data_IF_707831562099
#
_entry.id   IF_707831562099
#
_cell.length_a   1.000
_cell.length_b   1.000
_cell.length_c   1.000
_cell.angle_alpha   90.00
_cell.angle_beta   90.00
_cell.angle_gamma   90.00
#
_symmetry.space_group_name_H-M   'P 1'
#
loop_
_entity.id
_entity.type
_entity.pdbx_description
1 polymer ?
#
# COMPACT_ATOMS: atom_id res chain seq x y z
N UNK A 1 4.19 12.43 -10.60
CA UNK A 1 2.97 11.90 -9.93
C UNK A 1 2.48 12.95 -8.78
N UNK A 2 3.13 13.29 -7.74
CA UNK A 2 2.46 14.33 -6.71
C UNK A 2 2.36 15.97 -7.63
N UNK A 3 4.01 16.21 -8.33
CA UNK A 3 4.17 17.10 -9.16
C UNK A 3 3.08 17.08 -10.42
N UNK A 4 2.87 16.46 -11.11
CA UNK A 4 1.48 15.75 -12.07
C UNK A 4 -0.39 16.22 -11.46
N UNK A 5 -0.40 15.89 -10.47
CA UNK A 5 -1.51 16.26 -9.88
C UNK A 5 -1.63 17.83 -9.32
N UNK A 6 -0.42 18.41 -9.45
CA UNK A 6 -0.51 20.12 -9.05
C UNK A 6 -0.89 20.73 -10.43
N UNK A 7 0.08 20.04 -11.53
CA UNK A 7 -0.21 20.56 -12.03
C UNK A 7 -1.44 20.35 -13.15
N UNK A 8 -2.67 19.18 -12.99
CA UNK A 8 -3.32 18.72 -13.26
C UNK A 8 -4.41 19.70 -12.72
N UNK A 9 -4.34 20.37 -11.55
CA UNK A 9 -5.41 21.20 -10.51
C UNK A 9 -4.88 22.62 -11.06
N UNK A 10 -3.73 23.05 -11.90
CA UNK A 10 -3.29 23.89 -12.18
C UNK A 10 -4.32 24.63 -13.69
N UNK A 11 -3.94 23.47 -14.12
CA UNK A 11 -4.58 23.25 -15.67
C UNK A 11 -6.26 23.21 -15.87
N UNK A 12 -6.88 23.05 -14.64
CA UNK A 12 -8.50 22.71 -14.36
C UNK A 12 -8.81 24.04 -13.88
N UNK A 13 -8.00 25.02 -12.87
CA UNK A 13 -8.59 26.29 -12.36
C UNK A 13 -8.70 25.83 -11.31
N UNK A 14 -8.31 24.62 -10.25
CA UNK A 14 -8.79 23.94 -9.01
C UNK A 14 -7.43 25.14 -7.93
N UNK A 15 -7.78 26.27 -7.15
CA UNK A 15 -6.92 26.54 -6.46
C UNK A 15 -7.38 25.92 -4.99
N UNK A 16 -8.11 24.74 -4.59
CA UNK A 16 -8.12 24.09 -3.45
C UNK A 16 -8.78 23.03 -3.70
N UNK A 17 -8.17 21.85 -3.22
CA UNK A 17 -9.06 20.85 -3.22
C UNK A 17 -9.35 20.08 -2.10
N UNK A 18 -10.36 19.09 -1.31
CA UNK A 18 -10.29 17.98 -1.01
C UNK A 18 -9.13 16.89 -2.05
N UNK A 19 -8.27 16.16 -1.33
CA UNK A 19 -7.45 15.52 -1.78
C UNK A 19 -7.46 13.90 -1.08
N UNK A 20 -8.15 12.28 -1.78
CA UNK A 20 -8.37 11.14 -1.48
C UNK A 20 -7.57 10.09 -2.33
N UNK A 21 -6.59 9.65 -1.65
CA UNK A 21 -5.40 8.66 -2.07
C UNK A 21 -5.67 6.99 -1.66
N UNK A 22 -5.72 6.01 -2.47
CA UNK A 22 -5.76 5.02 -2.17
C UNK A 22 -4.58 4.28 -2.02
N UNK A 23 -4.17 3.52 -1.22
CA UNK A 23 -2.97 2.77 -1.54
C UNK A 23 -1.71 3.62 -2.18
N UNK A 24 -0.99 3.52 -2.81
CA UNK A 24 -0.09 4.03 -3.58
C UNK A 24 -0.69 5.38 -3.82
N UNK A 25 -1.40 6.08 -4.19
CA UNK A 25 -2.42 7.31 -4.07
C UNK A 25 -2.61 7.61 -2.41
N UNK A 26 -2.62 7.17 -2.34
CA UNK A 26 -2.48 7.95 -0.63
C UNK A 26 -1.05 8.11 -0.41
N UNK A 27 0.15 7.59 -0.74
CA UNK A 27 1.76 8.24 -0.96
C UNK A 27 1.83 9.56 -1.69
N UNK A 28 1.02 9.88 -2.56
CA UNK A 28 0.87 10.69 -3.60
C UNK A 28 0.25 11.71 -2.52
N UNK A 29 -0.73 11.43 -2.24
CA UNK A 29 -1.22 12.71 -1.70
C UNK A 29 -0.71 13.04 -0.16
N UNK A 30 -0.52 12.30 0.14
CA UNK A 30 0.66 13.23 1.24
C UNK A 30 1.90 13.76 0.38
N UNK A 31 2.88 13.48 -0.23
CA UNK A 31 3.49 14.12 -1.06
C UNK A 31 2.84 15.67 -1.45
N UNK A 32 1.91 15.66 -2.58
CA UNK A 32 0.76 16.51 -2.49
C UNK A 32 0.78 17.23 -1.45
N UNK A 33 0.17 17.42 -0.20
CA UNK A 33 -0.09 17.91 0.62
C UNK A 33 1.14 18.86 1.51
N UNK A 34 2.22 18.12 1.35
CA UNK A 34 3.52 18.22 1.97
C UNK A 34 4.14 19.76 0.73
N UNK A 35 3.56 19.99 -0.32
CA UNK A 35 4.23 20.58 -1.10
C UNK A 35 3.30 21.69 -1.23
N UNK A 36 1.85 21.55 -1.21
CA UNK A 36 0.89 22.41 -1.40
C UNK A 36 -0.02 22.47 -0.48
N UNK A 37 0.37 22.70 1.14
CA UNK A 37 -0.44 22.23 2.01
C UNK A 37 -2.12 23.14 1.94
N UNK A 38 -1.03 24.62 1.51
CA UNK A 38 -2.26 25.72 1.33
C UNK A 38 -3.79 25.18 -0.02
N UNK A 39 -3.68 24.48 -0.66
CA UNK A 39 -4.48 24.35 -1.23
C UNK A 39 -4.94 23.12 -1.25
N UNK A 40 -4.82 22.63 -0.08
CA UNK A 40 -5.40 20.90 0.96
C UNK A 40 -6.48 21.77 1.31
N UNK A 41 -7.73 21.12 1.51
CA UNK A 41 -8.73 21.77 2.20
C UNK A 41 -8.89 20.58 3.34
N UNK A 42 -8.78 18.86 3.03
CA UNK A 42 -8.99 18.13 3.99
C UNK A 42 -7.74 16.71 3.16
N UNK A 43 -7.30 16.01 3.57
CA UNK A 43 -6.83 14.83 3.46
C UNK A 43 -7.50 13.21 3.46
N UNK A 44 -8.35 12.29 2.98
CA UNK A 44 -7.88 11.00 3.11
C UNK A 44 -7.01 9.81 2.82
N UNK A 45 -6.55 8.70 3.20
CA UNK A 45 -5.95 8.27 3.06
C UNK A 45 -6.06 6.98 3.22
N UNK A 46 -6.46 5.65 2.38
CA UNK A 46 -7.21 4.71 2.15
C UNK A 46 -6.19 3.57 2.12
N UNK A 47 -6.32 2.64 3.20
CA UNK A 47 -5.10 1.55 2.68
C UNK A 47 -3.92 1.94 2.71
N UNK A 48 -3.27 2.98 3.22
CA UNK A 48 -2.22 3.99 3.38
C UNK A 48 -1.07 3.01 3.70
N UNK A 49 0.49 2.77 3.41
CA UNK A 49 1.77 2.55 3.91
C UNK A 49 2.66 3.68 3.55
N UNK A 50 3.55 3.83 4.88
CA UNK A 50 4.48 4.74 4.62
C UNK A 50 5.50 4.25 3.41
N UNK A 51 5.58 3.34 2.10
CA UNK A 51 6.91 3.37 1.58
C UNK A 51 7.65 2.59 1.84
N UNK A 52 8.94 2.53 1.31
CA UNK A 52 10.08 1.84 1.39
C UNK A 52 9.84 0.11 1.90
N UNK A 53 10.64 0.19 3.26
CA UNK A 53 10.40 -1.44 4.14
C UNK A 53 9.15 -1.50 4.66
N UNK A 54 8.36 -0.79 4.94
CA UNK A 54 6.30 -1.18 5.15
C UNK A 54 5.99 -1.60 3.96
N UNK A 55 6.32 -2.00 3.06
CA UNK A 55 5.85 -2.03 1.62
C UNK A 55 6.19 -3.99 1.56
N UNK A 56 7.20 -4.37 2.59
CA UNK A 56 7.85 -5.51 2.18
C UNK A 56 6.14 -6.38 3.33
N UNK A 57 5.59 -7.59 2.33
CA UNK A 57 4.32 -8.11 2.99
C UNK A 57 4.90 -8.90 4.42
N UNK A 58 3.54 -9.56 4.98
CA UNK A 58 3.89 -9.81 5.88
C UNK A 58 4.37 -11.19 5.44
N UNK A 59 5.61 -12.10 6.47
CA UNK A 59 5.65 -13.42 6.13
C UNK A 59 4.86 -14.04 6.70
N UNK A 60 3.73 -14.59 5.96
CA UNK A 60 2.82 -15.95 6.23
C UNK A 60 2.69 -16.35 4.82
N UNK A 61 1.88 -17.71 4.73
CA UNK A 61 1.62 -18.76 3.82
C UNK A 61 0.80 -17.99 3.24
N UNK A 62 -0.03 -17.46 3.25
CA UNK A 62 -1.08 -16.99 2.52
C UNK A 62 -0.33 -15.58 1.30
N UNK A 63 0.31 -14.44 2.17
CA UNK A 63 0.96 -13.87 1.61
C UNK A 63 1.96 -14.15 0.47
N UNK A 64 2.69 -15.31 0.75
CA UNK A 64 3.20 -15.85 0.01
C UNK A 64 3.01 -16.53 -1.06
N UNK A 65 1.87 -17.24 -0.87
CA UNK A 65 1.39 -17.92 -2.13
C UNK A 65 0.85 -16.85 -2.73
N UNK A 66 0.11 -15.35 -2.40
CA UNK A 66 -0.44 -14.72 -3.42
C UNK A 66 0.80 -14.21 -3.99
N UNK A 67 2.12 -13.93 -3.16
CA UNK A 67 3.27 -13.28 -4.35
C UNK A 67 3.54 -14.48 -5.62
N UNK A 68 3.88 -15.35 -4.88
CA UNK A 68 3.92 -16.23 -6.00
C UNK A 68 3.02 -16.28 -7.57
N UNK A 69 2.01 -16.34 -6.79
CA UNK A 69 0.84 -16.44 -7.84
C UNK A 69 0.97 -15.22 -8.85
N UNK A 70 0.90 -14.13 -7.98
CA UNK A 70 1.78 -12.85 -8.84
C UNK A 70 2.59 -12.76 -9.58
N UNK A 71 3.55 -13.17 -9.49
CA UNK A 71 4.27 -13.43 -10.55
C UNK A 71 4.67 -14.54 -11.66
N UNK A 72 3.70 -15.50 -11.17
CA UNK A 72 3.23 -16.35 -12.01
C UNK A 72 2.14 -16.20 -13.09
N UNK A 73 1.60 -15.68 -12.62
CA UNK A 73 0.57 -14.68 -12.88
C UNK A 73 0.88 -14.44 -14.74
N UNK A 74 0.05 -15.14 -16.15
CA UNK A 74 0.57 -14.73 -17.41
C UNK A 74 -0.90 -14.25 -18.43
N UNK A 75 -2.14 -14.65 -17.45
CA UNK A 75 -3.14 -14.14 -18.80
C UNK A 75 -4.05 -13.38 -17.87
N UNK A 76 -5.00 -12.74 -18.11
CA UNK A 76 -6.20 -12.22 -17.40
C UNK A 76 -6.52 -13.00 -16.40
N UNK A 77 -7.07 -14.70 -16.49
CA UNK A 77 -7.68 -15.48 -15.83
C UNK A 77 -6.71 -15.28 -14.57
N UNK A 78 -5.41 -15.97 -14.83
CA UNK A 78 -4.56 -16.18 -14.01
C UNK A 78 -4.49 -14.97 -13.20
N UNK A 79 -4.23 -13.91 -13.44
CA UNK A 79 -3.83 -12.06 -13.18
C UNK A 79 -5.44 -12.40 -11.93
N UNK A 80 -6.54 -12.06 -12.15
CA UNK A 80 -7.80 -11.82 -11.88
C UNK A 80 -8.04 -12.60 -10.64
N UNK A 81 -7.82 -13.83 -10.71
CA UNK A 81 -7.62 -15.01 -9.72
C UNK A 81 -6.97 -14.49 -7.97
N UNK A 82 -5.90 -13.57 -8.78
CA UNK A 82 -4.70 -13.25 -7.56
C UNK A 82 -5.25 -12.03 -7.42
N UNK A 83 -6.03 -11.07 -7.79
CA UNK A 83 -6.05 -9.79 -7.72
C UNK A 83 -7.46 -9.80 -6.86
N UNK A 84 -8.39 -10.38 -6.87
CA UNK A 84 -9.26 -10.67 -6.02
C UNK A 84 -8.75 -11.04 -4.39
N UNK A 85 -8.15 -11.64 -4.79
CA UNK A 85 -7.46 -12.47 -3.21
C UNK A 85 -6.47 -11.47 -2.67
N UNK A 86 -6.37 -10.14 -3.07
CA UNK A 86 -4.99 -9.24 -2.78
C UNK A 86 -5.96 -8.07 -2.25
N UNK A 87 -7.18 -7.89 -3.05
CA UNK A 87 -8.35 -6.79 -3.17
C UNK A 87 -9.24 -7.22 -1.87
N UNK A 88 -9.77 -8.28 -1.87
CA UNK A 88 -11.15 -8.43 -0.95
C UNK A 88 -10.71 -9.23 -0.07
N UNK A 89 -11.47 -9.14 0.47
CA UNK A 89 -11.52 -10.03 2.29
C UNK A 89 -12.23 -11.77 1.27
N UNK A 90 -11.99 -12.51 2.09
CA UNK A 90 -12.49 -13.85 1.90
C UNK A 90 -13.91 -13.94 2.38
N UNK A 91 -14.22 -13.70 3.23
CA UNK A 91 -15.97 -13.13 3.15
C UNK A 91 -16.68 -12.38 2.08
N UNK A 92 -16.34 -11.51 2.06
CA UNK A 92 -16.98 -10.30 1.15
C UNK A 92 -16.63 -11.58 -0.41
N UNK A 93 -16.07 -12.23 -0.53
CA UNK A 93 -15.77 -13.32 -2.39
C UNK A 93 -16.73 -14.36 -1.76
N UNK A 94 -17.19 -14.65 -0.71
CA UNK A 94 -17.68 -16.04 -0.36
C UNK A 94 -19.31 -15.43 -0.95
N UNK A 95 -19.87 -14.07 -0.30
CA UNK A 95 -21.37 -14.07 -0.03
C UNK A 95 -21.87 -14.23 -1.50
N UNK A 96 -22.96 -14.67 -1.45
CA UNK A 96 -23.65 -15.03 -2.19
C UNK A 96 -24.52 -13.37 -2.73
N UNK A 97 -24.54 -13.35 -4.13
CA UNK A 97 -25.38 -12.02 -4.93
C UNK A 97 -26.02 -12.87 -5.90
N UNK A 98 -27.39 -12.85 -5.52
CA UNK A 98 -28.53 -13.37 -6.45
C UNK A 98 -28.02 -15.49 -6.59
N UNK A 99 -27.73 -15.62 -7.80
CA UNK A 99 -27.15 -17.15 -7.75
C UNK A 99 -26.05 -17.49 -7.48
N UNK A 100 -24.78 -16.70 -7.89
CA UNK A 100 -23.49 -16.56 -8.05
C UNK A 100 -22.94 -15.85 -6.37
N UNK A 101 -22.04 -16.80 -6.12
CA UNK A 101 -21.03 -15.98 -5.13
C UNK A 101 -20.34 -14.62 -6.08
N UNK A 102 -20.06 -13.37 -5.29
CA UNK A 102 -19.35 -12.47 -5.35
C UNK A 102 -17.96 -12.37 -5.97
N UNK A 103 -17.31 -13.71 -5.46
CA UNK A 103 -16.01 -14.06 -6.93
C UNK A 103 -16.04 -14.38 -7.83
N UNK A 104 -17.32 -15.00 -8.46
CA UNK A 104 -17.99 -15.67 -9.47
C UNK A 104 -18.10 -14.22 -10.16
N UNK A 105 -18.91 -13.30 -9.95
CA UNK A 105 -19.12 -12.53 -10.89
C UNK A 105 -18.49 -11.16 -10.97
N UNK A 106 -17.15 -10.99 -9.72
CA UNK A 106 -15.83 -9.92 -10.08
C UNK A 106 -14.81 -11.05 -10.66
N UNK A 107 -14.69 -12.50 -10.49
CA UNK A 107 -13.95 -12.58 -11.58
C UNK A 107 -14.21 -12.55 -13.17
N UNK A 108 -15.21 -12.65 -13.35
CA UNK A 108 -16.09 -12.13 -14.87
C UNK A 108 -15.58 -10.94 -15.30
N UNK A 109 -15.69 -9.91 -14.54
CA UNK A 109 -15.42 -8.47 -14.52
C UNK A 109 -14.18 -8.14 -14.54
N UNK A 110 -13.33 -8.62 -13.66
CA UNK A 110 -11.57 -8.61 -14.10
C UNK A 110 -11.04 -9.23 -15.36
N UNK A 111 -11.69 -10.21 -15.39
CA UNK A 111 -11.06 -10.63 -17.10
C UNK A 111 -11.62 -10.26 -17.90
N UNK A 112 -12.67 -9.58 -18.16
CA UNK A 112 -13.43 -8.44 -19.33
C UNK A 112 -12.07 -7.85 -19.05
N UNK A 113 -11.94 -7.26 -17.79
CA UNK A 113 -11.42 -5.66 -17.85
C UNK A 113 -10.03 -5.72 -18.12
N UNK A 114 -9.45 -6.58 -17.85
CA UNK A 114 -7.51 -7.10 -18.39
C UNK A 114 -7.86 -7.36 -19.25
N UNK A 115 -8.63 -8.37 -19.92
CA UNK A 115 -8.82 -8.24 -21.55
C UNK A 115 -8.89 -7.25 -22.77
N UNK A 116 -9.39 -6.39 -21.86
CA UNK A 116 -9.75 -5.09 -22.21
C UNK A 116 -8.70 -4.14 -22.52
N UNK A 117 -8.26 -3.79 -21.32
CA UNK A 117 -6.84 -2.71 -21.23
C UNK A 117 -6.02 -3.14 -21.52
N UNK A 118 -5.46 -4.71 -21.75
CA UNK A 118 -4.50 -5.17 -21.70
C UNK A 118 -3.62 -5.52 -20.10
N UNK A 119 -2.83 -6.15 -19.79
CA UNK A 119 -1.98 -6.19 -18.82
C UNK A 119 -0.52 -4.81 -18.64
N UNK A 120 -1.01 -4.26 -17.44
CA UNK A 120 -0.14 -3.37 -17.16
C UNK A 120 1.78 -4.03 -17.63
N UNK A 121 2.30 -2.95 -18.58
CA UNK A 121 3.63 -3.52 -18.76
C UNK A 121 4.27 -3.29 -17.73
N UNK A 122 5.69 -4.21 -18.10
CA UNK A 122 6.80 -4.64 -17.06
C UNK A 122 7.12 -3.27 -16.19
N UNK A 123 7.30 -2.62 -17.35
CA UNK A 123 8.57 -0.97 -16.92
C UNK A 123 7.26 -0.37 -15.91
N UNK A 124 5.71 -0.13 -16.36
CA UNK A 124 5.08 0.30 -15.64
C UNK A 124 5.39 0.30 -14.05
N UNK A 125 5.15 -1.47 -13.76
CA UNK A 125 5.12 -1.94 -12.95
C UNK A 125 6.25 -1.93 -12.21
N UNK A 126 7.56 -2.11 -12.59
CA UNK A 126 8.82 -1.93 -12.17
C UNK A 126 8.70 -0.64 -11.65
N UNK A 127 8.47 0.39 -12.48
CA UNK A 127 8.50 2.19 -11.71
C UNK A 127 7.69 1.99 -10.75
N UNK A 128 6.44 1.63 -10.56
CA UNK A 128 5.03 1.77 -9.77
C UNK A 128 6.35 1.00 -7.98
N UNK A 129 6.46 -0.06 -8.15
CA UNK A 129 7.22 -0.91 -7.34
C UNK A 129 8.69 0.23 -6.82
N UNK A 130 9.06 0.35 -7.94
CA UNK A 130 10.28 1.30 -7.37
C UNK A 130 9.95 2.60 -6.51
N UNK A 131 9.08 2.86 -7.19
CA UNK A 131 8.17 4.65 -6.15
C UNK A 131 7.37 4.03 -4.82
N UNK A 132 7.27 3.26 -5.08
CA UNK A 132 6.48 2.43 -3.61
C UNK A 132 7.80 2.29 -2.65
N UNK A 133 8.74 1.33 -2.97
CA UNK A 133 9.90 1.38 -2.32
C UNK A 133 10.95 2.34 -2.02
N UNK A 134 10.85 3.22 -3.11
CA UNK A 134 12.22 4.61 -2.64
C UNK A 134 11.12 6.16 -2.17
N UNK A 135 9.79 5.79 -1.64
CA UNK A 135 8.83 6.83 -1.24
C UNK A 135 8.81 6.46 0.42
N UNK A 136 9.15 7.65 1.28
CA UNK A 136 9.69 8.31 2.50
C UNK A 136 8.83 9.48 2.46
N UNK A 137 8.18 9.61 3.88
CA UNK A 137 7.49 11.15 4.13
C UNK A 137 8.80 11.26 5.36
N UNK A 138 9.42 12.59 5.19
CA UNK A 138 10.73 13.44 5.71
C UNK A 138 10.09 13.87 6.82
N UNK A 139 10.63 14.32 7.79
CA UNK A 139 10.21 14.88 9.29
C UNK A 139 9.71 16.49 8.86
N UNK A 140 10.27 16.99 7.76
CA UNK A 140 10.01 18.50 7.09
C UNK A 140 8.54 18.61 6.21
N UNK A 141 8.27 17.76 6.08
CA UNK A 141 6.94 16.94 4.67
C UNK A 141 5.90 16.89 5.47
N UNK A 142 6.20 15.96 6.93
CA UNK A 142 5.25 15.73 8.31
C UNK A 142 4.94 17.35 8.89
N UNK A 143 6.12 18.19 9.42
CA UNK A 143 6.08 19.51 9.84
C UNK A 143 5.00 19.87 8.81
N UNK A 144 5.23 19.84 7.39
CA UNK A 144 4.39 20.92 6.74
C UNK A 144 2.51 20.25 6.65
N UNK A 145 2.83 19.21 6.52
CA UNK A 145 1.07 18.45 6.81
C UNK A 145 0.56 19.30 8.27
N UNK A 146 1.07 18.90 8.88
CA UNK A 146 0.55 19.36 10.59
C UNK A 146 0.55 20.92 10.60
N UNK A 147 1.42 21.71 10.24
CA UNK A 147 1.14 22.88 10.39
C UNK A 147 0.48 23.45 9.43
N UNK A 148 -0.07 22.45 8.40
CA UNK A 148 -1.69 23.61 7.89
C UNK A 148 -2.77 23.25 8.36
N UNK A 149 -3.22 22.40 9.58
CA UNK A 149 -4.21 22.21 10.22
C UNK A 149 -5.52 22.04 9.74
N UNK A 150 -5.41 21.35 8.36
CA UNK A 150 -6.21 20.60 7.90
C UNK A 150 -6.82 19.07 8.10
N UNK A 151 -8.38 18.49 8.40
CA UNK A 151 -8.41 17.70 9.00
C UNK A 151 -7.68 16.16 8.32
N UNK A 152 -7.90 14.97 8.47
CA UNK A 152 -7.03 14.19 7.73
C UNK A 152 -7.78 12.89 8.10
N UNK A 153 -8.38 12.21 7.58
CA UNK A 153 -8.95 10.74 7.73
C UNK A 153 -7.94 9.69 6.96
N UNK A 154 -7.64 8.29 8.06
CA UNK A 154 -7.07 7.09 7.74
C UNK A 154 -8.19 6.43 7.68
N UNK A 155 -8.52 5.89 6.33
CA UNK A 155 -9.46 4.68 6.24
C UNK A 155 -8.71 3.33 6.33
N UNK A 156 -8.77 2.55 6.51
CA UNK A 156 -7.78 0.87 6.52
C UNK A 156 -8.75 -0.04 6.87
N UNK A 157 -8.35 -0.82 5.69
CA UNK A 157 -9.28 -2.16 5.69
C UNK A 157 -8.46 -3.36 7.00
N UNK A 158 -9.12 -4.16 7.52
CA UNK A 158 -8.45 -4.99 9.14
C UNK A 158 -7.98 -6.05 8.33
N UNK A 159 -8.36 -6.61 7.37
CA UNK A 159 -7.95 -7.67 6.53
C UNK A 159 -6.90 -7.19 5.33
N UNK A 160 -6.43 -6.44 5.39
CA UNK A 160 -5.56 -5.99 4.39
C UNK A 160 -4.12 -6.47 4.15
N UNK A 161 -3.86 -7.94 3.04
CA UNK A 161 -2.90 -8.47 2.84
C UNK A 161 -1.76 -7.56 2.05
N UNK A 162 -1.67 -6.34 1.84
CA UNK A 162 -0.97 -5.66 0.88
C UNK A 162 -0.63 -4.68 1.97
N UNK A 163 -1.55 -3.59 2.36
CA UNK A 163 -0.90 -2.86 3.23
C UNK A 163 -1.11 -2.97 5.01
N UNK A 164 -0.48 -3.27 5.26
CA UNK A 164 -0.42 -3.60 7.17
C UNK A 164 -1.01 -2.63 7.73
N UNK A 165 -2.11 -2.59 8.25
CA UNK A 165 -2.89 -1.94 9.00
C UNK A 165 -2.03 -1.09 10.09
N UNK A 166 -0.99 -1.79 10.61
CA UNK A 166 -0.03 -0.95 11.48
C UNK A 166 0.66 -0.01 10.92
N UNK A 167 1.23 0.18 10.10
CA UNK A 167 1.58 1.27 9.40
C UNK A 167 0.54 2.55 9.11
N UNK A 168 -0.39 2.08 8.90
CA UNK A 168 -1.31 3.02 8.62
C UNK A 168 -1.73 3.93 10.19
N UNK A 169 -2.05 2.90 11.24
CA UNK A 169 -2.26 3.31 12.55
C UNK A 169 -0.54 3.94 13.17
N UNK A 170 0.54 3.49 12.78
CA UNK A 170 1.93 4.29 12.70
C UNK A 170 1.54 5.84 12.37
N UNK A 171 1.28 6.13 11.10
CA UNK A 171 1.06 7.34 10.25
C UNK A 171 0.23 8.18 10.96
N UNK A 172 -1.15 7.30 11.45
CA UNK A 172 -2.20 8.31 12.18
C UNK A 172 -1.46 9.31 13.47
N UNK A 173 -0.89 8.57 14.34
CA UNK A 173 0.05 9.03 15.52
C UNK A 173 1.29 10.08 14.85
N UNK A 174 1.50 9.54 14.01
CA UNK A 174 2.81 10.96 13.25
C UNK A 174 1.86 12.44 13.31
N UNK A 175 0.68 12.27 12.30
CA UNK A 175 0.28 13.34 12.28
C UNK A 175 -1.05 13.68 13.19
N UNK A 176 -0.34 13.03 14.30
CA UNK A 176 -1.91 13.79 15.61
C UNK A 176 -1.64 15.07 16.20
N UNK A 177 -2.33 15.70 16.21
CA UNK A 177 -3.92 15.48 16.42
C UNK A 177 -4.87 15.69 15.12
N UNK A 178 -4.33 16.02 14.27
CA UNK A 178 -5.19 15.97 12.99
C UNK A 178 -5.87 15.00 12.52
N UNK A 179 -5.28 14.17 12.21
CA UNK A 179 -5.67 12.64 11.98
C UNK A 179 -6.97 11.40 13.11
N UNK A 180 -7.89 11.28 12.28
CA UNK A 180 -8.61 10.48 12.87
C UNK A 180 -8.23 9.02 12.03
N UNK A 181 -8.43 7.92 13.03
CA UNK A 181 -8.17 6.39 12.12
C UNK A 181 -9.67 5.88 12.02
N UNK A 182 -9.99 5.16 10.95
CA UNK A 182 -10.77 4.56 10.48
C UNK A 182 -10.61 3.14 10.24
N UNK A 183 -10.68 2.63 10.95
CA UNK A 183 -10.61 0.74 11.14
C UNK A 183 -11.95 0.18 10.73
N UNK A 184 -12.07 -0.30 9.30
CA UNK A 184 -13.57 -1.09 9.13
C UNK A 184 -13.51 -2.75 8.43
N UNK A 185 -13.83 -3.29 8.75
CA UNK A 185 -13.58 -4.90 8.10
C UNK A 185 -13.36 -4.98 6.69
N UNK A 186 -12.77 -5.62 5.86
CA UNK A 186 -12.53 -5.77 4.92
C UNK A 186 -10.74 -5.72 4.44
N UNK A 187 -10.54 -5.56 2.83
CA UNK A 187 -9.03 -5.66 2.68
C UNK A 187 -9.33 -4.82 1.81
N UNK A 188 -7.73 -4.63 0.93
CA UNK A 188 -6.99 -3.73 0.26
C UNK A 188 -8.03 -2.35 -0.49
N UNK A 189 -9.49 -2.98 -1.09
CA UNK A 189 -10.25 -2.40 -1.73
C UNK A 189 -11.68 -2.25 -0.71
N UNK A 190 -11.07 -1.61 0.27
CA UNK A 190 -12.07 -1.56 1.19
C UNK A 190 -13.05 -0.49 1.24
N UNK A 191 -12.91 0.69 0.58
CA UNK A 191 -13.90 1.43 -0.47
C UNK A 191 -15.18 1.07 -1.23
N UNK A 192 -15.24 -0.91 -1.87
CA UNK A 192 -15.83 -1.49 -2.47
C UNK A 192 -16.60 -2.28 -1.43
N UNK A 193 -15.93 -2.70 -0.28
CA UNK A 193 -16.54 -3.51 0.75
C UNK A 193 -17.26 -3.03 1.45
N UNK A 194 -17.09 -1.93 1.83
CA UNK A 194 -17.91 -0.88 2.61
C UNK A 194 -17.95 0.73 2.52
N UNK A 195 -18.67 0.55 0.88
CA UNK A 195 -18.99 1.77 0.52
C UNK A 195 -19.43 2.88 0.98
N UNK A 196 -20.75 2.40 1.92
CA UNK A 196 -21.36 2.93 3.11
C UNK A 196 -20.62 4.08 3.70
N UNK A 197 -19.69 3.21 4.81
CA UNK A 197 -18.63 3.61 5.65
C UNK A 197 -17.96 4.16 5.40
N UNK A 198 -17.42 3.76 4.23
CA UNK A 198 -16.01 4.71 3.47
C UNK A 198 -16.86 6.55 3.05
N UNK A 199 -17.98 6.27 2.45
CA UNK A 199 -18.56 7.35 1.85
C UNK A 199 -19.29 8.35 3.16
N UNK A 200 -18.97 7.48 4.47
CA UNK A 200 -19.86 8.54 5.29
C UNK A 200 -18.81 8.87 6.11
N UNK A 201 -17.42 8.13 6.18
CA UNK A 201 -16.40 8.54 7.00
C UNK A 201 -15.74 10.05 5.95
N UNK A 202 -16.10 10.04 4.58
CA UNK A 202 -15.61 10.90 3.45
C UNK A 202 -16.49 12.24 3.65
N UNK A 203 -17.52 12.08 3.82
CA UNK A 203 -18.80 13.41 4.01
C UNK A 203 -18.22 14.04 5.28
N UNK A 204 -17.87 13.27 6.68
CA UNK A 204 -17.58 13.38 8.04
C UNK A 204 -16.56 14.17 7.65
N UNK A 205 -15.40 13.84 6.58
CA UNK A 205 -14.09 14.83 6.73
C UNK A 205 -14.29 16.26 5.99
N UNK A 206 -15.10 16.05 4.67
CA UNK A 206 -15.40 17.20 4.26
C UNK A 206 -16.12 18.41 4.71
N UNK A 207 -17.28 17.76 5.44
CA UNK A 207 -17.73 18.80 6.50
C UNK A 207 -17.03 19.20 8.20
N UNK A 208 -16.15 18.16 8.59
CA UNK A 208 -14.98 18.77 9.40
C UNK A 208 -13.95 19.91 8.71
N UNK A 209 -14.00 19.68 7.85
CA UNK A 209 -12.56 21.13 7.25
C UNK A 209 -14.05 22.15 6.73
N UNK A 210 -15.02 22.45 6.12
CA UNK A 210 -15.89 23.06 5.67
C UNK A 210 -15.98 24.44 6.95
N UNK A 211 -16.18 23.47 8.80
CA UNK A 211 -16.41 23.58 9.83
C UNK A 211 -15.54 23.97 10.78
N UNK A 212 -14.21 23.96 9.89
CA UNK A 212 -13.29 24.27 10.89
C UNK A 212 -12.99 23.69 12.46
N UNK A 213 -13.18 22.23 12.40
CA UNK A 213 -13.39 21.80 13.94
C UNK A 213 -12.02 21.71 14.84
N UNK A 214 -12.06 21.50 15.68
CA UNK A 214 -11.28 21.70 16.58
C UNK A 214 -10.43 20.29 16.33
N UNK A 215 -8.73 20.17 15.93
CA UNK A 215 -8.41 18.96 15.75
C UNK A 215 -8.83 17.91 16.41
N UNK A 216 -8.31 18.39 18.35
CA UNK A 216 -8.81 17.61 19.32
C UNK A 216 -9.80 16.98 19.02
N UNK A 217 -10.95 17.39 18.79
CA UNK A 217 -12.65 16.90 18.50
C UNK A 217 -12.65 16.31 17.09
N UNK A 218 -11.51 16.63 16.37
CA UNK A 218 -11.75 15.84 15.18
C UNK A 218 -10.80 14.27 15.21
N UNK A 219 -9.83 14.57 16.14
CA UNK A 219 -8.79 13.00 16.10
C UNK A 219 -9.48 12.04 17.29
N UNK A 220 -9.58 10.93 17.05
CA UNK A 220 -10.19 9.64 18.08
C UNK A 220 -8.84 8.90 18.28
N UNK A 221 -7.91 9.60 18.10
CA UNK A 221 -6.62 9.01 18.59
C UNK A 221 -6.03 9.58 20.26
N UNK A 222 -5.93 8.89 21.17
CA UNK A 222 -4.86 9.35 23.13
C UNK A 222 -3.90 9.50 22.80
N UNK A 223 -3.46 10.62 23.41
CA UNK A 223 -1.71 11.23 23.59
C UNK A 223 -0.98 10.06 24.31
N UNK A 224 -1.97 9.06 25.16
CA UNK A 224 -1.69 7.75 25.98
C UNK A 224 -0.55 7.17 24.65
N UNK A 225 -1.61 6.48 23.37
CA UNK A 225 -0.89 6.24 22.46
C UNK A 225 0.16 6.45 21.95
N UNK A 226 0.56 7.90 22.36
CA UNK A 226 1.68 8.88 21.66
C UNK A 226 2.80 8.69 22.20
N UNK A 227 3.28 8.29 23.41
CA UNK A 227 4.45 8.19 24.37
C UNK A 227 4.46 7.27 25.99
N UNK A 228 3.73 6.57 26.34
CA UNK A 228 3.63 5.85 27.44
C UNK A 228 3.32 4.40 26.82
N UNK A 229 2.11 4.42 26.28
CA UNK A 229 1.71 2.67 26.16
C UNK A 229 2.52 2.22 25.39
N UNK A 230 3.46 2.65 24.50
CA UNK A 230 4.99 1.79 23.52
C UNK A 230 5.76 1.66 24.60
N UNK A 231 6.03 2.17 25.78
CA UNK A 231 6.87 1.80 26.92
C UNK A 231 6.17 1.03 27.62
N UNK A 232 5.32 1.11 27.84
CA UNK A 232 4.55 0.69 28.78
C UNK A 232 3.94 -0.96 28.82
N UNK A 233 3.32 -1.06 27.54
CA UNK A 233 3.78 -2.61 26.91
C UNK A 233 5.11 -3.44 26.86
N UNK A 234 6.30 -2.62 27.53
CA UNK A 234 7.04 -2.74 27.23
C UNK A 234 7.89 -3.27 28.44
N UNK A 235 7.47 -2.81 29.62
CA UNK A 235 7.83 -3.13 30.93
C UNK A 235 7.08 -3.58 32.08
N UNK A 236 6.38 -5.17 32.06
CA UNK A 236 5.94 -6.19 32.79
C UNK A 236 6.48 -6.89 32.32
N UNK A 237 7.61 -7.69 32.72
CA UNK A 237 8.12 -9.08 32.21
C UNK A 237 7.37 -10.27 32.97
N UNK A 238 7.74 -10.95 32.02
CA UNK A 238 8.61 -11.99 31.52
C UNK A 238 8.94 -13.04 30.34
N UNK A 239 10.00 -12.23 29.34
CA UNK A 239 10.85 -12.84 28.74
C UNK A 239 11.43 -12.10 28.11
N UNK A 240 12.48 -11.71 28.53
CA UNK A 240 13.29 -10.89 27.82
C UNK A 240 14.36 -10.97 26.41
N UNK A 241 13.72 -11.60 25.49
CA UNK A 241 14.70 -12.25 24.86
C UNK A 241 14.22 -11.27 23.20
N UNK A 242 13.08 -10.76 23.03
CA UNK A 242 11.89 -9.87 21.85
C UNK A 242 13.23 -8.78 21.10
N UNK A 243 13.63 -7.78 22.07
CA UNK A 243 13.95 -6.47 21.32
C UNK A 243 15.75 -6.48 20.78
N UNK A 244 16.45 -7.19 21.52
CA UNK A 244 17.82 -7.09 21.26
C UNK A 244 17.90 -8.54 20.01
N UNK A 245 16.49 -9.31 20.32
CA UNK A 245 16.60 -10.30 19.07
C UNK A 245 16.00 -9.78 18.12
N UNK A 246 15.06 -8.81 17.82
CA UNK A 246 14.81 -7.91 16.60
C UNK A 246 15.67 -7.57 15.94
N UNK A 247 16.64 -6.60 16.62
CA UNK A 247 17.85 -5.59 16.03
C UNK A 247 18.94 -6.85 15.62
N UNK A 248 19.03 -8.24 16.79
CA UNK A 248 19.78 -8.84 15.77
C UNK A 248 19.49 -9.66 14.72
N UNK A 249 17.97 -9.81 14.26
CA UNK A 249 17.68 -10.32 13.52
C UNK A 249 17.57 -9.41 12.12
N UNK A 250 17.22 -8.24 12.77
CA UNK A 250 17.79 -6.84 11.49
C UNK A 250 18.82 -6.94 10.58
N UNK A 251 19.95 -7.52 11.71
CA UNK A 251 21.57 -7.22 10.98
C UNK A 251 21.85 -8.50 10.44
N UNK A 252 21.47 -10.23 10.54
CA UNK A 252 21.46 -11.33 10.95
C UNK A 252 20.46 -11.40 9.02
N UNK A 253 19.39 -11.05 8.98
CA UNK A 253 18.58 -10.58 7.57
C UNK A 253 19.20 -9.70 6.66
N UNK A 254 19.78 -8.57 7.32
CA UNK A 254 20.66 -7.57 6.19
C UNK A 254 21.60 -8.29 6.21
N UNK A 255 22.45 -8.80 6.81
CA UNK A 255 23.38 -10.19 6.52
C UNK A 255 23.31 -11.31 5.32
N UNK A 256 22.22 -12.11 5.71
CA UNK A 256 21.50 -13.29 4.68
C UNK A 256 21.04 -12.83 3.62
N UNK A 257 20.62 -11.39 3.79
CA UNK A 257 20.01 -10.46 1.64
C UNK A 257 21.08 -10.17 1.35
N UNK A 258 22.22 -9.98 1.73
CA UNK A 258 23.12 -9.82 1.06
C UNK A 258 24.42 -10.79 0.41
N UNK A 259 24.29 -12.56 1.88
CA UNK A 259 24.84 -13.58 0.93
C UNK A 259 23.48 -14.03 -0.29
N UNK A 260 22.61 -13.93 0.05
CA UNK A 260 21.58 -14.34 -0.73
C UNK A 260 21.68 -13.42 -2.42
N UNK A 261 22.13 -11.85 -2.41
CA UNK A 261 22.51 -11.08 -3.37
C UNK A 261 23.39 -11.65 -3.96
N UNK A 262 24.88 -12.05 -3.46
CA UNK A 262 25.79 -12.50 -3.82
C UNK A 262 25.49 -13.45 -4.41
N UNK A 263 24.79 -14.80 -3.70
CA UNK A 263 24.68 -15.90 -4.64
C UNK A 263 23.45 -15.81 -5.79
N UNK A 264 22.48 -14.82 -6.10
CA UNK A 264 21.80 -14.56 -7.07
C UNK A 264 22.63 -13.94 -8.23
N UNK A 265 24.00 -13.06 -7.50
CA UNK A 265 24.93 -12.53 -8.91
C UNK A 265 25.69 -13.62 -9.30
N UNK A 266 26.33 -14.53 -8.32
CA UNK A 266 26.94 -15.59 -8.87
C UNK A 266 26.56 -16.66 -9.87
N UNK A 267 25.01 -16.88 -9.23
CA UNK A 267 23.93 -17.88 -10.07
C UNK A 267 23.45 -17.53 -11.79
N UNK A 268 23.96 -15.43 -11.80
CA UNK A 268 23.67 -15.13 -13.11
C UNK A 268 24.79 -15.07 -13.87
N UNK A 269 26.20 -14.93 -12.82
CA UNK A 269 27.73 -14.76 -13.63
C UNK A 269 27.40 -16.11 -14.18
N UNK A 270 27.28 -17.42 -13.41
CA UNK A 270 27.51 -18.77 -14.03
C UNK A 270 26.42 -18.79 -15.06
N UNK A 271 24.97 -18.19 -15.28
CA UNK A 271 24.18 -18.77 -16.61
C UNK A 271 24.20 -17.70 -17.62
N UNK A 272 25.21 -16.76 -17.45
CA UNK A 272 25.96 -16.15 -18.55
C UNK A 272 27.21 -17.02 -19.12
N UNK A 273 27.77 -17.05 -17.97
CA UNK A 273 28.83 -17.95 -18.61
C UNK A 273 28.36 -19.46 -19.26
N UNK A 274 27.43 -20.25 -18.97
CA UNK A 274 26.89 -21.34 -19.47
C UNK A 274 26.58 -21.25 -20.88
N UNK A 275 25.72 -19.74 -20.63
CA UNK A 275 24.99 -19.44 -22.20
C UNK A 275 26.42 -19.03 -23.28
N UNK A 276 27.26 -18.46 -23.00
CA UNK A 276 28.45 -18.75 -23.60
C UNK A 276 29.78 -19.79 -23.74
N UNK A 277 29.30 -20.39 -23.56
CA UNK A 277 29.78 -22.21 -23.82
C UNK A 277 28.67 -22.76 -24.64
N UNK A 278 27.91 -22.75 -24.41
CA UNK A 278 26.76 -23.37 -25.17
C UNK A 278 26.62 -22.61 -26.51
N UNK A 279 27.38 -22.92 -27.53
CA UNK A 279 27.28 -22.20 -28.65
C UNK A 279 25.48 -22.73 -29.24
N UNK A 280 24.90 -22.11 -30.11
CA UNK A 280 23.80 -22.39 -30.61
C UNK A 280 23.75 -23.35 -31.83
N UNK A 281 22.40 -24.60 -31.41
CA UNK A 281 22.95 -25.58 -32.87
C UNK A 281 22.42 -24.72 -34.18
N UNK A 282 23.42 -24.51 -34.95
CA UNK A 282 22.89 -24.53 -36.37
C UNK A 282 21.87 -25.47 -37.00
N UNK A 283 20.92 -25.17 -36.91
CA UNK A 283 19.93 -26.60 -37.97
C UNK A 283 19.92 -25.60 -39.21
N UNK A 284 21.13 -26.66 -39.82
CA UNK A 284 21.38 -26.61 -41.40
C UNK A 284 20.02 -27.24 -42.27
N UNK A 285 19.89 -26.10 -43.34
CA UNK A 285 19.13 -26.22 -44.37
C UNK A 285 19.12 -27.31 -45.17
N UNK A 286 18.74 -28.45 -44.96
CA UNK A 286 18.33 -29.47 -45.72
C UNK A 286 17.55 -29.21 -46.99
N UNK A 287 18.10 -29.22 -47.96
CA UNK A 287 17.53 -29.17 -49.30
C UNK A 287 17.36 -30.64 -49.24
N UNK A 288 15.83 -30.59 -49.73
CA UNK A 288 15.35 -31.86 -51.06
C UNK A 288 13.91 -31.72 -51.31
#
# INVERSE_FOLDING_TARGET
MAKDAIALMDHLGWEKAHVFGHSMGAMIACKLAAMVPNRILSLALLNVTGGGFQCIPKFDRRTLSIAVRFLKAKTPEQRAAVDLDTHFSKEFLEEYVGTSTRRAILYQEYVKAISATGMQSKYGLDGQINACWTHKLSKKELESICSAEFPISIIHGRDDVIAQLCHARALAVKLYPFARMVELHGGHLVSHERTEEVNEALLQLIKASESKINALEWTNLSMETTGWKMIRLSITRPNGLSFVFFYIIERLQVFLLFIFSLFLLSFEHMRRAIKSVVKPAKIGATLT
#
